data_IF_802508298375
#
_entry.id   IF_802508298375
#
_cell.length_a   1.000
_cell.length_b   1.000
_cell.length_c   1.000
_cell.angle_alpha   90.00
_cell.angle_beta   90.00
_cell.angle_gamma   90.00
#
_symmetry.space_group_name_H-M   'P 1'
#
loop_
_entity.id
_entity.type
_entity.pdbx_description
1 polymer ?
#
# COMPACT_ATOMS: atom_id res chain seq x y z
N UNK A 1 -9.90 -0.33 15.04
CA UNK A 1 -9.03 -1.32 15.22
C UNK A 1 -8.01 -0.63 14.47
N UNK A 2 -6.51 -1.22 14.39
CA UNK A 2 -5.29 -0.91 14.14
C UNK A 2 -5.41 -1.13 12.42
N UNK A 3 -7.03 -1.85 11.47
CA UNK A 3 -6.52 -2.12 10.06
C UNK A 3 -7.55 -0.51 9.42
N UNK A 4 -8.17 -0.16 10.57
CA UNK A 4 -9.07 1.15 10.10
C UNK A 4 -7.94 2.32 9.82
N UNK A 5 -7.59 2.26 11.26
CA UNK A 5 -6.17 3.26 10.48
C UNK A 5 -4.76 3.19 9.50
N UNK A 6 -4.68 2.03 8.70
CA UNK A 6 -4.16 1.65 7.55
C UNK A 6 -5.27 2.34 6.25
N UNK A 7 -6.59 1.75 6.40
CA UNK A 7 -7.34 2.26 5.52
C UNK A 7 -7.58 3.58 5.62
N UNK A 8 -7.25 4.36 5.93
CA UNK A 8 -7.87 5.87 6.32
C UNK A 8 -6.58 6.11 5.60
N UNK A 9 -4.63 5.87 6.06
CA UNK A 9 -4.00 6.64 5.21
C UNK A 9 -3.39 5.89 3.84
N UNK A 10 -4.57 4.72 3.25
CA UNK A 10 -4.36 4.40 1.48
C UNK A 10 -5.41 5.72 1.31
N UNK A 11 -6.61 5.79 1.98
CA UNK A 11 -7.27 6.64 1.31
C UNK A 11 -6.53 8.47 0.93
N UNK A 12 -5.92 8.38 2.27
CA UNK A 12 -5.27 9.83 2.49
C UNK A 12 -3.78 9.61 0.76
N UNK A 13 -3.54 8.85 0.90
CA UNK A 13 -2.10 8.29 -0.73
C UNK A 13 -3.19 8.35 -1.92
N UNK A 14 -4.49 7.80 -1.45
CA UNK A 14 -5.23 7.87 -3.16
C UNK A 14 -5.78 8.84 -2.90
N UNK A 15 -6.04 10.32 -2.02
CA UNK A 15 -6.10 11.51 -2.46
C UNK A 15 -5.07 12.77 -3.22
N UNK A 16 -3.69 12.22 -2.79
CA UNK A 16 -2.85 12.40 -3.63
C UNK A 16 -2.21 11.75 -4.59
N UNK A 17 -3.29 11.40 -5.24
CA UNK A 17 -2.97 11.28 -6.57
C UNK A 17 -2.36 9.34 -7.16
N UNK A 18 -2.15 8.87 -6.06
CA UNK A 18 -1.85 7.48 -5.80
C UNK A 18 -2.89 6.44 -6.50
N UNK A 19 -2.59 5.65 -7.06
CA UNK A 19 -3.20 4.28 -6.98
C UNK A 19 -3.03 3.12 -6.32
N UNK A 20 -4.04 2.53 -5.18
CA UNK A 20 -3.85 1.87 -4.28
C UNK A 20 -4.35 0.28 -4.64
N UNK A 21 -4.38 -0.66 -4.88
CA UNK A 21 -4.82 -1.61 -4.32
C UNK A 21 -4.42 -3.21 -4.04
N UNK A 22 -5.53 -3.62 -3.51
CA UNK A 22 -5.82 -5.11 -2.47
C UNK A 22 -6.19 -5.74 -2.90
N UNK A 23 -5.72 -6.85 -3.32
CA UNK A 23 -6.51 -8.19 -3.89
C UNK A 23 -5.94 -9.34 -2.60
N UNK A 24 -6.96 -10.17 -2.69
CA UNK A 24 -6.93 -11.62 -1.97
C UNK A 24 -7.36 -12.70 -3.39
N UNK A 25 -5.95 -13.37 -3.67
CA UNK A 25 -6.25 -14.54 -4.48
C UNK A 25 -5.96 -16.16 -3.57
N UNK A 26 -7.45 -16.92 -3.44
CA UNK A 26 -7.63 -17.96 -3.07
C UNK A 26 -7.25 -19.43 -3.55
N UNK A 27 -6.45 -19.08 -5.01
CA UNK A 27 -5.92 -20.23 -5.66
C UNK A 27 -4.76 -20.04 -5.20
N UNK A 28 -4.23 -19.63 -4.37
CA UNK A 28 -2.26 -19.40 -3.68
C UNK A 28 -2.70 -20.24 -2.67
N UNK A 29 -1.84 -21.23 -2.16
CA UNK A 29 -1.05 -21.46 -0.76
C UNK A 29 -0.64 -20.50 0.34
N UNK A 30 0.81 -19.67 -0.35
CA UNK A 30 1.17 -18.69 0.10
C UNK A 30 1.13 -17.27 -0.29
N UNK A 31 1.35 -15.94 0.22
CA UNK A 31 1.06 -15.07 -0.38
C UNK A 31 0.50 -14.84 -1.10
N UNK A 32 -1.13 -14.81 -0.23
CA UNK A 32 -2.29 -15.24 -0.25
C UNK A 32 -2.96 -13.16 -0.74
N UNK A 33 -2.19 -12.27 -0.61
CA UNK A 33 -2.97 -11.04 -0.79
C UNK A 33 -1.53 -10.25 -1.48
N UNK A 34 -2.18 -9.33 -2.46
CA UNK A 34 -1.21 -8.42 -3.17
C UNK A 34 -1.68 -6.85 -2.84
N UNK A 35 -0.33 -6.26 -2.23
CA UNK A 35 -0.56 -5.01 -2.00
C UNK A 35 -0.08 -4.24 -3.08
N UNK A 36 -0.42 -3.14 -3.85
CA UNK A 36 0.30 -2.48 -4.86
C UNK A 36 -0.15 -0.63 -4.17
N UNK A 37 0.42 -0.09 -4.26
CA UNK A 37 0.82 1.19 -4.50
C UNK A 37 1.92 1.77 -5.29
N UNK A 38 1.03 2.66 -6.21
CA UNK A 38 1.57 3.47 -7.87
C UNK A 38 1.29 4.73 -7.56
N UNK A 39 2.20 5.91 -7.33
CA UNK A 39 1.94 6.86 -8.23
C UNK A 39 1.80 7.26 -9.39
N UNK A 40 1.17 7.00 -10.68
CA UNK A 40 1.39 7.35 -11.79
C UNK A 40 1.82 9.33 -11.59
N UNK A 41 2.65 9.25 -12.79
CA UNK A 41 3.35 10.50 -13.79
C UNK A 41 4.70 10.23 -12.66
N UNK A 42 5.13 9.35 -11.58
CA UNK A 42 6.33 9.23 -10.76
C UNK A 42 7.12 7.49 -11.15
N UNK A 43 7.81 7.45 -10.48
CA UNK A 43 8.88 5.81 -10.87
C UNK A 43 8.31 5.38 -9.30
N UNK A 44 7.74 5.92 -8.53
CA UNK A 44 7.01 5.25 -7.49
C UNK A 44 6.04 3.86 -7.24
N UNK A 45 6.67 2.58 -7.51
CA UNK A 45 6.13 1.94 -7.22
C UNK A 45 6.60 0.72 -5.80
N UNK A 46 5.53 0.12 -5.32
CA UNK A 46 5.62 -0.66 -4.11
C UNK A 46 4.54 -1.64 -4.35
N UNK A 47 4.74 -2.90 -4.24
CA UNK A 47 4.39 -4.13 -4.89
C UNK A 47 4.64 -5.52 -3.97
N UNK A 48 3.73 -6.42 -3.13
CA UNK A 48 4.17 -7.57 -2.61
C UNK A 48 2.99 -7.95 -2.69
N UNK A 49 3.33 -9.63 -3.07
CA UNK A 49 2.65 -10.32 -2.27
C UNK A 49 2.88 -10.89 -1.07
N UNK A 50 2.26 -11.23 -0.38
CA UNK A 50 1.95 -11.39 1.29
C UNK A 50 1.54 -12.18 2.08
N UNK A 51 1.27 -13.23 3.47
CA UNK A 51 0.49 -13.56 4.06
C UNK A 51 -0.03 -12.66 4.97
N UNK A 52 0.68 -11.55 5.26
CA UNK A 52 0.67 -10.63 6.29
C UNK A 52 0.53 -9.15 5.60
N UNK A 53 -0.83 -9.11 6.23
CA UNK A 53 -1.56 -7.86 5.25
C UNK A 53 -1.10 -6.73 6.49
N UNK A 54 -1.23 -7.27 7.72
CA UNK A 54 -0.81 -5.18 7.91
C UNK A 54 0.35 -4.91 7.92
N UNK A 55 1.85 -5.89 8.07
CA UNK A 55 2.75 -5.66 8.12
C UNK A 55 3.31 -4.67 6.94
N UNK A 56 2.67 -5.40 5.54
CA UNK A 56 2.81 -4.99 4.30
C UNK A 56 1.89 -3.72 3.97
N UNK A 57 0.89 -3.25 4.81
CA UNK A 57 0.40 -2.53 4.34
C UNK A 57 1.57 -1.22 5.25
N UNK A 58 1.73 -1.30 6.59
CA UNK A 58 2.55 -0.40 7.37
C UNK A 58 3.96 0.07 6.45
N UNK A 59 4.55 -0.96 6.14
CA UNK A 59 5.48 -0.73 4.89
C UNK A 59 5.49 -0.06 3.85
N UNK A 60 4.46 -0.26 3.34
CA UNK A 60 4.06 0.08 1.49
C UNK A 60 3.65 2.00 1.80
N UNK A 61 2.89 1.66 3.39
CA UNK A 61 2.67 3.45 3.66
C UNK A 61 3.89 4.39 4.28
N UNK A 62 4.94 3.22 4.80
CA UNK A 62 6.40 4.30 4.83
C UNK A 62 7.17 4.50 4.02
N UNK A 63 7.20 3.37 3.24
CA UNK A 63 8.19 3.57 1.99
C UNK A 63 7.15 4.83 0.97
N UNK A 64 6.11 4.67 0.58
CA UNK A 64 5.51 6.05 0.00
C UNK A 64 5.59 7.30 0.59
N UNK A 65 5.43 7.53 2.02
CA UNK A 65 5.92 8.90 2.93
C UNK A 65 7.33 8.85 2.55
N UNK A 66 8.26 8.01 2.84
CA UNK A 66 9.67 8.59 2.35
C UNK A 66 9.92 9.01 0.97
N UNK A 67 8.98 8.48 0.13
CA UNK A 67 8.99 9.24 -1.29
C UNK A 67 8.68 10.67 -1.90
N UNK A 68 7.44 10.51 -1.02
CA UNK A 68 6.74 11.67 -1.16
C UNK A 68 6.62 12.67 -0.15
N UNK A 69 6.72 12.99 1.36
CA UNK A 69 6.86 13.86 2.01
C UNK A 69 8.43 14.22 2.60
N UNK A 70 8.46 15.18 1.07
CA UNK A 70 9.52 16.17 1.21
C UNK A 70 8.33 17.63 0.70
N UNK A 71 7.31 18.38 1.60
CA UNK A 71 7.25 19.40 2.05
C UNK A 71 6.53 19.76 3.11
N UNK A 72 7.42 20.11 4.33
CA UNK A 72 6.71 21.10 5.16
C UNK A 72 7.93 22.31 4.90
#
# INVERSE_FOLDING_TARGET
MELQKYIDELDRIQMEGAFVFIKWDGEREKNRKTVLIEKPDSNFLFRRDTDDLVTTLKEGIAEYDAAFSKSI
#
